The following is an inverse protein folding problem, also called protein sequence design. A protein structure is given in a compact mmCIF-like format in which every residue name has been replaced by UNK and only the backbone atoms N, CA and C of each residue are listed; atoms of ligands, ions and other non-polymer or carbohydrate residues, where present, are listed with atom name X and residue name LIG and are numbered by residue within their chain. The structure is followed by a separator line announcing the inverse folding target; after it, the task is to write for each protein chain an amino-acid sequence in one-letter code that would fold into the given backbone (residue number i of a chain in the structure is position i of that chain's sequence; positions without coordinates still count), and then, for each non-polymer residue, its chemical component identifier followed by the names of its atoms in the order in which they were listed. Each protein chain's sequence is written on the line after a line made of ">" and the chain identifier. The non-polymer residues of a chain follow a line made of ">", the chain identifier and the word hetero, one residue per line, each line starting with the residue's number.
data_IF_196079383751
#
_entry.id   IF_196079383751
#
_cell.length_a   1.000
_cell.length_b   1.000
_cell.length_c   1.000
_cell.angle_alpha   90.00
_cell.angle_beta   90.00
_cell.angle_gamma   90.00
#
_symmetry.space_group_name_H-M   'P 1'
#
loop_
_entity.id
_entity.type
_entity.pdbx_description
1 polymer ?
#
# COMPACT_ATOMS: atom_id res chain seq x y z
N UNK A 1 14.25 -2.56 11.87
CA UNK A 1 14.19 -3.47 10.59
C UNK A 1 15.05 -3.26 9.37
N UNK A 2 15.66 -4.00 9.00
CA UNK A 2 16.51 -3.64 7.24
C UNK A 2 15.23 -4.10 6.21
N UNK A 3 14.78 -3.04 6.05
CA UNK A 3 13.76 -3.74 4.49
C UNK A 3 14.56 -4.91 3.49
N UNK A 4 13.90 -5.49 2.53
CA UNK A 4 14.72 -6.21 2.05
C UNK A 4 15.04 -5.36 0.80
N UNK A 5 16.87 -5.48 0.42
CA UNK A 5 16.60 -4.64 -0.55
C UNK A 5 16.33 -6.07 -2.02
N UNK A 6 16.13 -5.44 -3.08
CA UNK A 6 15.59 -5.76 -3.84
C UNK A 6 15.92 -5.56 -5.31
N UNK A 7 16.59 -5.31 -6.50
CA UNK A 7 16.25 -4.62 -7.94
C UNK A 7 14.92 -4.27 -8.29
N UNK A 8 14.83 -2.89 -8.49
CA UNK A 8 13.50 -2.04 -9.00
C UNK A 8 13.45 -2.67 -10.32
N UNK A 9 12.17 -2.93 -10.77
CA UNK A 9 11.54 -3.43 -12.14
C UNK A 9 10.70 -1.96 -12.48
N UNK A 10 11.00 -0.89 -13.68
CA UNK A 10 10.41 0.14 -13.81
C UNK A 10 9.67 -0.20 -15.14
N UNK A 11 8.58 -0.13 -14.79
CA UNK A 11 7.00 -0.31 -15.69
C UNK A 11 6.70 1.03 -16.33
N UNK A 12 6.31 0.74 -17.86
CA UNK A 12 5.69 2.20 -18.70
C UNK A 12 4.33 2.71 -18.02
N UNK A 13 4.27 3.79 -17.63
CA UNK A 13 2.51 4.34 -16.93
C UNK A 13 1.95 4.57 -17.97
N UNK A 14 0.90 4.85 -18.33
CA UNK A 14 0.07 5.07 -19.12
C UNK A 14 -0.33 6.34 -18.87
N UNK A 15 -0.19 7.11 -17.33
CA UNK A 15 -1.02 8.29 -16.97
C UNK A 15 0.96 9.44 -17.60
N UNK A 16 0.31 10.30 -18.06
CA UNK A 16 1.62 11.23 -18.50
C UNK A 16 2.12 11.86 -17.68
N UNK A 17 1.65 11.96 -16.42
CA UNK A 17 2.26 12.98 -15.36
C UNK A 17 3.03 11.50 -14.40
N UNK A 18 2.53 10.11 -14.50
CA UNK A 18 3.79 9.64 -13.82
C UNK A 18 5.09 8.91 -14.80
N UNK A 19 4.72 8.79 -15.72
CA UNK A 19 5.61 8.53 -16.83
C UNK A 19 7.29 9.11 -16.47
N UNK A 20 8.15 8.46 -16.94
CA UNK A 20 9.54 9.03 -16.73
C UNK A 20 9.75 9.49 -15.05
N UNK A 21 9.03 9.27 -14.56
CA UNK A 21 9.51 8.83 -12.85
C UNK A 21 9.84 7.98 -12.50
N UNK A 22 11.08 7.50 -12.10
CA UNK A 22 11.64 6.27 -11.31
C UNK A 22 10.86 5.60 -9.84
N UNK A 23 10.27 6.68 -9.11
CA UNK A 23 9.70 6.25 -7.86
C UNK A 23 8.21 6.04 -7.96
N UNK A 24 7.61 6.24 -9.51
CA UNK A 24 6.40 5.60 -9.41
C UNK A 24 6.18 4.32 -10.51
N UNK A 25 7.43 4.06 -11.43
CA UNK A 25 7.42 3.41 -12.48
C UNK A 25 7.59 1.57 -11.46
N UNK A 26 8.41 1.87 -10.52
CA UNK A 26 8.70 1.21 -9.62
C UNK A 26 8.10 0.85 -8.70
N UNK A 27 6.17 0.84 -8.63
CA UNK A 27 5.73 0.63 -7.56
C UNK A 27 4.77 -0.42 -8.05
N UNK A 28 4.12 -1.27 -7.52
CA UNK A 28 3.02 -2.18 -7.90
C UNK A 28 2.48 -1.46 -8.52
N UNK A 29 1.59 -1.97 -9.89
CA UNK A 29 1.08 -1.71 -10.94
C UNK A 29 -0.33 -1.29 -9.83
N UNK A 30 -1.31 -0.40 -10.91
CA UNK A 30 -2.58 0.32 -10.25
C UNK A 30 -3.45 -0.61 -10.69
N UNK A 31 -4.22 -1.60 -9.21
CA UNK A 31 -4.44 -2.73 -9.77
C UNK A 31 -6.06 -2.79 -10.07
N UNK A 32 -6.49 -3.69 -10.60
CA UNK A 32 -8.14 -3.64 -10.75
C UNK A 32 -8.91 -4.15 -9.54
N UNK A 33 -10.03 -3.69 -9.27
CA UNK A 33 -10.97 -4.45 -8.09
C UNK A 33 -10.78 -5.50 -7.92
N UNK A 34 -10.92 -6.50 -8.55
CA UNK A 34 -11.27 -7.37 -8.68
C UNK A 34 -9.54 -8.14 -7.90
N UNK A 35 -8.57 -7.23 -8.46
CA UNK A 35 -6.87 -8.04 -8.18
C UNK A 35 -7.30 -8.21 -6.56
N UNK A 36 -7.42 -6.80 -6.10
CA UNK A 36 -7.05 -5.79 -5.30
C UNK A 36 -8.11 -6.78 -4.31
N UNK A 37 -9.37 -7.33 -4.51
CA UNK A 37 -10.22 -8.13 -3.44
C UNK A 37 -9.86 -9.12 -3.21
N UNK A 38 -8.86 -10.04 -4.42
CA UNK A 38 -8.31 -11.50 -4.58
C UNK A 38 -6.99 -11.08 -3.12
N UNK A 39 -5.93 -10.23 -3.74
CA UNK A 39 -4.74 -10.11 -3.01
C UNK A 39 -5.23 -9.32 -1.44
N UNK A 40 -6.12 -8.82 -0.88
CA UNK A 40 -6.47 -8.20 0.09
C UNK A 40 -7.13 -9.39 1.44
N UNK A 41 -7.78 -10.39 0.17
CA UNK A 41 -8.36 -11.66 1.29
C UNK A 41 -7.75 -12.39 1.84
N UNK A 42 -7.89 -12.83 2.98
CA UNK A 42 -7.12 -13.84 3.40
C UNK A 42 -8.20 -14.67 4.15
N UNK A 43 -8.59 -16.08 3.40
CA UNK A 43 -9.41 -17.41 4.25
C UNK A 43 -8.86 -18.01 4.56
N UNK A 44 -8.96 -18.83 5.14
CA UNK A 44 -8.40 -20.12 5.84
C UNK A 44 -8.49 -20.71 4.86
N UNK A 45 -7.49 -22.58 4.50
CA UNK A 45 -7.54 -23.54 3.79
C UNK A 45 -9.08 -24.38 4.62
N UNK A 46 -9.70 -25.15 3.94
CA UNK A 46 -11.01 -25.72 4.20
C UNK A 46 -10.88 -26.89 5.21
N UNK A 47 -11.64 -27.17 5.54
CA UNK A 47 -11.56 -28.30 6.78
C UNK A 47 -11.31 -29.58 6.44
N UNK A 48 -10.27 -29.97 6.81
CA UNK A 48 -9.75 -31.64 6.24
C UNK A 48 -11.29 -32.75 6.62
N UNK A 49 -10.94 -34.12 6.15
CA UNK A 49 -11.93 -34.93 7.08
C UNK A 49 -10.95 -34.91 8.28
N UNK A 50 -10.16 -34.89 8.35
CA UNK A 50 -8.74 -35.79 9.39
C UNK A 50 -9.26 -34.73 10.68
N UNK A 51 -9.27 -33.24 10.23
CA UNK A 51 -9.14 -32.42 11.57
C UNK A 51 -10.63 -32.70 11.98
N UNK A 52 -12.17 -33.26 11.50
CA UNK A 52 -13.23 -33.63 11.94
C UNK A 52 -13.12 -35.18 13.59
N UNK A 53 -12.19 -35.50 12.70
CA UNK A 53 -11.95 -36.38 13.54
C UNK A 53 -10.68 -36.80 14.89
N UNK A 54 -10.52 -35.14 14.89
CA UNK A 54 -9.88 -34.81 16.14
C UNK A 54 -10.41 -34.75 17.50
N UNK A 55 -10.13 -34.87 18.71
CA UNK A 55 -10.48 -35.20 19.77
C UNK A 55 -11.12 -33.91 19.76
N UNK A 56 -11.81 -33.33 20.52
CA UNK A 56 -12.46 -32.48 21.28
C UNK A 56 -11.60 -30.98 21.55
N UNK A 57 -10.60 -31.06 22.72
CA UNK A 57 -9.83 -30.96 22.81
C UNK A 57 -8.82 -29.88 21.99
N UNK A 58 -8.36 -30.85 20.73
CA UNK A 58 -7.53 -30.63 20.13
C UNK A 58 -8.70 -29.69 18.94
N UNK A 59 -9.25 -30.24 18.60
CA UNK A 59 -10.30 -29.52 17.31
C UNK A 59 -10.42 -28.26 17.55
N UNK A 60 -10.68 -27.59 19.03
CA UNK A 60 -10.62 -26.14 19.17
C UNK A 60 -9.47 -25.61 18.55
N UNK A 61 -8.26 -25.65 18.55
CA UNK A 61 -6.99 -25.25 18.23
C UNK A 61 -7.26 -24.95 16.55
N UNK A 62 -7.75 -25.77 16.12
CA UNK A 62 -8.12 -25.97 14.46
C UNK A 62 -9.11 -24.57 14.38
N UNK A 63 -9.88 -23.94 15.26
CA UNK A 63 -10.83 -22.43 14.82
C UNK A 63 -9.80 -21.33 14.71
N UNK A 64 -8.52 -21.46 15.47
CA UNK A 64 -7.92 -20.07 15.94
C UNK A 64 -7.54 -19.30 14.43
N UNK A 65 -7.33 -20.39 13.40
CA UNK A 65 -7.10 -20.12 11.89
C UNK A 65 -8.42 -18.89 11.66
N UNK A 66 -8.88 -18.87 12.02
CA UNK A 66 -10.35 -18.01 11.88
C UNK A 66 -9.92 -16.38 12.30
N UNK A 67 -9.01 -16.44 13.13
CA UNK A 67 -8.49 -15.00 13.82
C UNK A 67 -7.67 -14.10 12.96
N UNK A 68 -7.30 -15.02 11.88
CA UNK A 68 -6.37 -14.13 10.42
C UNK A 68 -7.27 -13.83 9.45
N UNK A 69 -8.52 -14.30 9.06
CA UNK A 69 -9.63 -13.83 8.34
C UNK A 69 -9.60 -12.38 8.03
N UNK A 70 -8.99 -12.49 6.66
CA UNK A 70 -10.05 -10.91 6.44
C UNK A 70 -10.98 -11.24 5.03
N UNK A 71 -12.23 -10.94 5.39
CA UNK A 71 -13.48 -10.73 4.07
C UNK A 71 -13.13 -8.85 3.82
N UNK A 72 -13.02 -8.87 2.27
CA UNK A 72 -12.35 -7.26 1.68
C UNK A 72 -14.51 -7.14 1.66
N UNK A 73 -14.19 -5.90 1.99
CA UNK A 73 -15.32 -4.79 1.86
C UNK A 73 -14.99 -3.97 1.43
N UNK A 74 -15.93 -3.28 0.41
CA UNK A 74 -15.93 -1.92 -0.13
C UNK A 74 -14.56 -0.56 0.26
N UNK A 75 -15.12 -0.69 1.70
CA UNK A 75 -13.97 0.09 2.49
C UNK A 75 -12.70 0.08 2.11
N UNK A 76 -12.08 -1.49 2.24
CA UNK A 76 -10.97 -2.15 1.72
C UNK A 76 -10.43 -1.55 0.21
N UNK A 77 -11.11 -1.40 -0.38
CA UNK A 77 -10.79 -1.10 -1.81
C UNK A 77 -10.39 0.39 -1.87
N UNK A 78 -11.50 1.25 -1.02
CA UNK A 78 -11.41 2.55 -0.81
C UNK A 78 -10.33 3.08 -0.41
N UNK A 79 -9.89 2.08 0.86
CA UNK A 79 -8.15 2.26 1.32
C UNK A 79 -7.21 2.40 0.49
N UNK A 80 -7.28 0.88 -0.04
CA UNK A 80 -6.37 0.82 -1.38
C UNK A 80 -6.34 1.98 -2.45
N UNK A 81 -7.24 2.09 -2.77
CA UNK A 81 -7.32 3.30 -3.91
C UNK A 81 -6.74 4.45 -3.13
N UNK A 82 -7.28 4.95 -2.33
CA UNK A 82 -6.47 5.83 -1.60
C UNK A 82 -5.08 5.99 -1.25
N UNK A 83 -4.39 4.93 -1.25
CA UNK A 83 -3.08 4.51 -0.92
C UNK A 83 -2.51 4.65 -2.27
N UNK A 84 -2.77 4.04 -3.36
CA UNK A 84 -2.30 4.19 -4.52
C UNK A 84 -2.03 5.49 -4.61
N UNK A 85 -3.13 6.21 -4.61
CA UNK A 85 -2.98 7.73 -5.13
C UNK A 85 -2.55 8.52 -4.56
N UNK A 86 -2.35 8.81 -3.16
CA UNK A 86 -1.60 9.20 -1.88
C UNK A 86 0.18 8.70 -2.50
N UNK A 87 0.29 7.76 -2.82
CA UNK A 87 1.75 7.12 -2.92
C UNK A 87 2.51 7.88 -3.72
N UNK A 88 2.09 8.06 -4.95
CA UNK A 88 1.72 8.24 -6.52
C UNK A 88 1.79 9.86 -6.58
N UNK A 89 1.32 10.83 -6.01
CA UNK A 89 0.45 12.03 -5.74
C UNK A 89 1.98 12.94 -4.95
N UNK A 90 2.34 11.68 -4.09
CA UNK A 90 3.73 12.40 -3.68
C UNK A 90 4.56 12.29 -4.19
N UNK A 91 4.65 11.13 -5.03
CA UNK A 91 6.17 10.93 -6.05
C UNK A 91 5.76 11.94 -7.42
N UNK A 92 4.86 12.79 -7.88
CA UNK A 92 5.24 13.59 -8.95
C UNK A 92 5.46 14.45 -8.78
N UNK A 93 5.82 15.04 -7.50
CA UNK A 93 6.40 16.33 -7.08
C UNK A 93 7.68 16.27 -6.77
N UNK A 94 7.95 15.12 -6.57
CA UNK A 94 9.45 14.27 -6.22
C UNK A 94 9.74 13.68 -7.55
N UNK A 95 9.87 13.52 -8.63
CA UNK A 95 11.01 13.16 -9.64
C UNK A 95 12.08 13.42 -9.82
N UNK A 96 13.32 12.24 -9.46
CA UNK A 96 14.44 12.63 -9.14
C UNK A 96 15.39 12.63 -10.40
N UNK A 97 14.43 12.70 -11.45
CA UNK A 97 15.01 12.79 -13.18
C UNK A 97 14.72 14.46 -13.54
N UNK A 98 13.91 14.88 -12.91
CA UNK A 98 13.35 16.25 -12.98
C UNK A 98 14.81 17.47 -12.38
N UNK A 99 15.06 18.06 -13.58
CA UNK A 99 15.82 18.94 -13.08
C UNK A 99 14.98 20.38 -12.77
N UNK A 100 13.46 20.18 -12.16
CA UNK A 100 13.26 21.09 -10.95
C UNK A 100 13.09 20.80 -9.70
N UNK A 101 12.72 19.18 -9.70
CA UNK A 101 13.09 18.78 -8.60
C UNK A 101 14.27 19.04 -7.54
N UNK A 102 15.28 18.64 -8.59
CA UNK A 102 16.64 18.69 -7.73
C UNK A 102 16.83 20.08 -7.87
N UNK A 103 16.59 20.95 -8.74
CA UNK A 103 16.95 22.92 -8.04
C UNK A 103 16.76 22.56 -6.76
N UNK A 104 15.09 22.44 -6.67
CA UNK A 104 13.81 22.72 -5.43
C UNK A 104 14.79 21.99 -4.10
N UNK A 105 15.98 20.66 -4.57
CA UNK A 105 16.34 19.95 -3.26
C UNK A 105 17.33 20.92 -2.63
N UNK A 106 17.94 21.61 -3.49
CA UNK A 106 19.07 22.43 -3.66
C UNK A 106 18.95 23.85 -3.06
N UNK A 107 17.85 24.21 -3.55
CA UNK A 107 16.91 25.53 -2.54
C UNK A 107 16.84 25.30 -1.04
N UNK A 108 16.22 24.05 -1.14
CA UNK A 108 16.49 23.50 0.39
C UNK A 108 17.27 23.30 1.46
N UNK A 109 18.86 23.25 0.77
CA UNK A 109 19.93 22.48 1.61
C UNK A 109 20.64 24.20 1.86
N UNK A 110 20.05 25.21 1.79
CA UNK A 110 20.40 26.95 1.97
C UNK A 110 21.05 27.45 0.62
N UNK A 111 20.81 26.62 -0.42
CA UNK A 111 21.64 27.51 -1.62
C UNK A 111 20.47 28.52 -2.09
N UNK A 112 20.54 30.02 -1.57
CA UNK A 112 19.91 31.31 -1.86
C UNK A 112 19.51 31.65 -3.46
N UNK A 113 20.17 30.57 -4.30
CA UNK A 113 19.91 31.52 -5.63
C UNK A 113 18.09 30.80 -6.38
N UNK A 114 18.14 30.02 -6.12
CA UNK A 114 16.51 29.21 -6.63
C UNK A 114 15.03 29.82 -4.98
N UNK A 115 14.64 31.07 -5.71
CA UNK A 115 13.11 30.24 -4.65
C UNK A 115 11.92 30.27 -6.21
N UNK A 116 12.09 29.17 -6.34
CA UNK A 116 11.07 28.80 -7.01
C UNK A 116 9.39 28.60 -6.23
N UNK A 117 8.38 28.93 -6.80
CA UNK A 117 7.00 28.40 -6.46
C UNK A 117 7.10 26.78 -5.88
N UNK A 118 7.10 26.37 -5.08
CA UNK A 118 7.39 24.98 -4.80
C UNK A 118 5.45 25.26 -4.38
N UNK A 119 4.69 23.56 -4.97
CA UNK A 119 3.76 23.71 -4.74
C UNK A 119 3.80 22.23 -3.85
N UNK A 120 3.86 22.13 -2.22
CA UNK A 120 4.05 21.26 -2.12
C UNK A 120 2.42 20.06 -2.44
N UNK A 121 2.79 18.85 -2.61
CA UNK A 121 2.27 17.90 -3.01
C UNK A 121 1.90 16.74 -1.97
N UNK A 122 2.04 17.52 -0.56
CA UNK A 122 1.92 16.40 0.75
C UNK A 122 0.43 16.28 0.89
N UNK A 123 -0.06 15.10 1.23
CA UNK A 123 -1.47 14.76 1.29
C UNK A 123 -1.58 13.47 2.10
N UNK A 124 -2.31 13.65 3.30
CA UNK A 124 -2.87 12.65 4.23
C UNK A 124 -4.60 12.80 4.82
N UNK A 125 -4.55 11.29 5.34
CA UNK A 125 -5.62 10.83 5.76
C UNK A 125 -5.85 10.12 6.93
N UNK A 126 -7.01 9.63 7.60
CA UNK A 126 -7.03 9.07 9.07
C UNK A 126 -8.31 8.30 8.50
N UNK A 127 -7.97 7.24 9.08
CA UNK A 127 -9.21 6.36 9.79
C UNK A 127 -9.72 5.83 10.85
N UNK A 128 -10.76 6.70 11.61
CA UNK A 128 -11.64 6.73 12.98
C UNK A 128 -12.30 5.60 12.98
N UNK A 129 -12.45 5.14 13.93
CA UNK A 129 -13.29 3.98 14.55
C UNK A 129 -13.16 3.61 15.79
N UNK A 130 -13.89 2.96 16.75
CA UNK A 130 -13.47 1.78 17.91
C UNK A 130 -12.52 1.19 17.84
N UNK A 131 -12.39 0.86 19.00
CA UNK A 131 -10.94 -0.01 19.36
C UNK A 131 -11.26 -1.30 19.28
N UNK A 132 -10.30 -1.90 17.93
CA UNK A 132 -10.82 -3.02 18.08
C UNK A 132 -11.76 -3.52 16.49
N UNK A 133 -11.76 -2.83 16.06
CA UNK A 133 -12.65 -2.69 14.96
C UNK A 133 -11.86 -3.38 13.62
N UNK A 134 -10.53 -3.66 13.87
CA UNK A 134 -9.87 -3.68 12.32
C UNK A 134 -9.40 -2.56 11.71
N UNK A 135 -9.46 -1.88 11.82
CA UNK A 135 -8.18 -0.56 11.51
C UNK A 135 -7.09 -0.94 11.01
N UNK A 136 -6.50 -1.21 12.08
CA UNK A 136 -4.56 -1.45 11.84
C UNK A 136 -4.53 -2.84 10.98
N UNK A 137 -5.58 -3.97 11.14
CA UNK A 137 -5.80 -4.92 10.14
C UNK A 137 -6.00 -4.51 8.70
N UNK A 138 -6.86 -3.70 8.26
CA UNK A 138 -7.20 -3.31 7.18
C UNK A 138 -5.98 -2.84 6.56
N UNK A 139 -5.50 -1.57 7.17
CA UNK A 139 -3.95 -1.17 6.61
C UNK A 139 -2.96 -1.60 6.48
N UNK A 140 -2.59 -3.33 7.12
CA UNK A 140 -1.73 -3.85 7.83
C UNK A 140 -2.06 -4.44 6.12
N UNK A 141 -3.37 -5.43 5.58
CA UNK A 141 -3.22 -6.04 4.81
C UNK A 141 -3.24 -5.09 3.34
N UNK A 142 -3.52 -3.83 3.14
CA UNK A 142 -3.69 -2.83 2.10
C UNK A 142 -2.20 -3.28 1.55
N UNK A 143 -1.41 -2.35 2.78
CA UNK A 143 0.35 -2.44 3.00
C UNK A 143 0.78 -3.55 2.79
N UNK A 144 0.75 -5.24 2.86
CA UNK A 144 1.20 -5.85 2.72
C UNK A 144 0.98 -6.60 1.14
N UNK A 145 0.15 -5.67 -0.01
CA UNK A 145 -0.34 -6.20 -1.46
C UNK A 145 1.27 -6.04 -2.01
#
# INVERSE_FOLDING_TARGET
>A
MKGAQIFASYTKQAITEYAGNPLIEALPPILPETVAIELISNFPQPVTPEELDLEGTTRIHCIDRLRTVVQPFLLHLELESMFSLLIRRGYVGRNPTSPDTVRHLHSLSGSQRYHDSFKSTADSFSVVGLSGIGKSTALHAILSL
#
